data_IF_238262355310
#
_entry.id   IF_238262355310
#
_cell.length_a   1.000
_cell.length_b   1.000
_cell.length_c   1.000
_cell.angle_alpha   90.00
_cell.angle_beta   90.00
_cell.angle_gamma   90.00
#
_symmetry.space_group_name_H-M   'P 1'
#
loop_
_entity.id
_entity.type
_entity.pdbx_description
1 polymer ?
#
# COMPACT_ATOMS: atom_id res chain seq x y z
N UNK A 1 11.10 9.61 2.45
CA UNK A 1 11.46 8.95 1.39
C UNK A 1 11.01 8.42 0.56
N UNK A 2 11.27 8.83 -1.13
CA UNK A 2 10.34 8.19 -1.73
C UNK A 2 11.10 6.65 -2.49
N UNK A 3 9.97 6.05 -2.68
CA UNK A 3 10.17 4.24 -3.14
C UNK A 3 9.69 4.14 -4.68
N UNK A 4 10.57 3.65 -5.52
CA UNK A 4 10.43 3.23 -6.60
C UNK A 4 9.87 1.85 -6.96
N UNK A 5 8.34 1.60 -7.54
CA UNK A 5 7.94 0.60 -7.70
C UNK A 5 7.93 -0.29 -9.32
N UNK A 6 7.50 -1.30 -9.32
CA UNK A 6 7.18 -1.75 -11.03
C UNK A 6 6.29 -2.03 -10.66
N UNK A 7 5.47 -1.27 -11.44
CA UNK A 7 3.82 -2.14 -11.49
C UNK A 7 3.47 -3.48 -12.87
N UNK A 8 2.86 -4.10 -12.35
CA UNK A 8 2.39 -5.31 -13.26
C UNK A 8 2.38 -4.81 -15.21
N UNK A 9 2.50 -3.50 -15.22
CA UNK A 9 2.53 -3.58 -16.70
C UNK A 9 3.86 -3.01 -17.50
N UNK A 10 4.60 -3.14 -16.36
CA UNK A 10 6.24 -2.71 -16.56
C UNK A 10 6.03 -1.09 -16.34
N UNK A 11 5.42 -0.61 -15.80
CA UNK A 11 5.56 0.76 -15.97
C UNK A 11 6.47 0.87 -14.78
N UNK A 12 7.07 2.45 -14.10
CA UNK A 12 7.80 2.77 -13.05
C UNK A 12 7.36 3.89 -12.32
N UNK A 13 6.68 3.44 -11.15
CA UNK A 13 5.84 4.26 -10.58
C UNK A 13 6.81 4.85 -9.26
N UNK A 14 6.95 6.07 -9.35
CA UNK A 14 7.65 6.36 -7.89
C UNK A 14 7.05 7.64 -7.11
N UNK A 15 7.04 6.76 -5.53
CA UNK A 15 5.69 7.55 -5.02
C UNK A 15 6.44 6.91 -3.54
N UNK A 16 5.89 8.31 -2.32
CA UNK A 16 5.94 7.89 -0.72
C UNK A 16 4.33 7.77 -0.43
N UNK A 17 3.58 7.46 -1.30
CA UNK A 17 1.97 7.33 -0.59
C UNK A 17 2.28 5.84 0.02
N UNK A 18 1.90 5.21 1.24
CA UNK A 18 2.23 3.89 1.65
C UNK A 18 0.91 3.13 1.04
N UNK A 19 -0.31 3.68 0.94
CA UNK A 19 -1.63 2.85 0.25
C UNK A 19 -0.74 2.55 -1.50
N UNK A 20 -1.14 3.60 -2.11
CA UNK A 20 0.18 3.38 -3.48
C UNK A 20 1.09 2.40 -3.22
N UNK A 21 2.07 2.55 -2.65
CA UNK A 21 2.99 1.54 -2.23
C UNK A 21 2.21 -0.40 -1.89
N UNK A 22 1.87 -0.07 -0.69
CA UNK A 22 0.95 -1.63 -0.64
C UNK A 22 0.41 -2.31 -1.67
N UNK A 23 -0.46 -1.58 -2.64
CA UNK A 23 -1.53 -2.01 -3.66
C UNK A 23 -0.16 -2.65 -4.45
N UNK A 24 0.60 -2.41 -4.94
CA UNK A 24 1.52 -2.66 -6.10
C UNK A 24 2.53 -3.84 -5.51
N UNK A 25 2.42 -4.49 -3.84
CA UNK A 25 3.10 -5.13 -3.64
C UNK A 25 2.10 -6.52 -4.00
N UNK A 26 2.86 -7.35 -4.72
CA UNK A 26 2.36 -8.85 -4.54
C UNK A 26 3.82 -9.74 -3.50
N UNK A 27 1.90 -9.77 -2.30
CA UNK A 27 2.50 -10.22 -1.08
C UNK A 27 1.64 -11.96 -1.32
N UNK A 28 2.26 -12.90 -0.92
CA UNK A 28 1.77 -14.50 -0.70
C UNK A 28 1.01 -14.86 0.62
N UNK A 29 1.82 -13.72 1.59
CA UNK A 29 1.55 -14.31 3.22
C UNK A 29 -0.11 -13.60 3.42
N UNK A 30 -0.91 -14.63 3.93
CA UNK A 30 -2.52 -14.53 4.44
C UNK A 30 -2.36 -12.95 4.83
N UNK A 31 -1.35 -12.90 6.22
CA UNK A 31 -1.53 -12.02 7.12
C UNK A 31 -1.19 -9.98 6.49
N UNK A 32 -0.35 -10.56 5.79
CA UNK A 32 0.14 -9.40 4.75
C UNK A 32 -0.96 -8.66 3.69
N UNK A 33 -2.07 -9.79 3.18
CA UNK A 33 -3.43 -9.39 2.23
C UNK A 33 -4.23 -8.94 3.09
N UNK A 34 -4.59 -9.56 4.55
CA UNK A 34 -5.28 -8.22 5.40
C UNK A 34 -5.21 -7.06 6.14
N UNK A 35 -3.13 -7.00 6.14
CA UNK A 35 -2.94 -5.23 6.49
C UNK A 35 -3.06 -4.58 5.25
N UNK A 36 -2.73 -5.01 4.36
CA UNK A 36 -2.95 -4.40 2.78
C UNK A 36 -4.87 -3.63 2.78
N UNK A 37 -5.52 -4.75 2.58
CA UNK A 37 -7.05 -4.32 3.46
C UNK A 37 -7.03 -3.39 4.03
N UNK A 38 -6.98 -3.51 5.43
CA UNK A 38 -6.90 -2.54 6.07
C UNK A 38 -6.35 -1.34 6.27
N UNK A 39 -5.36 -0.48 5.57
CA UNK A 39 -4.70 0.38 4.79
C UNK A 39 -5.95 0.72 4.02
N UNK A 40 -6.15 0.14 3.22
CA UNK A 40 -7.18 0.69 1.73
C UNK A 40 -8.47 1.07 2.53
N UNK A 41 -8.95 -0.02 3.36
CA UNK A 41 -10.51 0.73 3.97
C UNK A 41 -10.52 1.78 4.55
N UNK A 42 -9.10 2.21 5.23
CA UNK A 42 -9.04 3.48 6.28
C UNK A 42 -8.42 4.58 4.94
N UNK A 43 -8.42 3.93 3.93
CA UNK A 43 -8.24 5.31 2.27
C UNK A 43 -9.42 5.49 2.36
N UNK A 44 -10.47 4.94 1.90
CA UNK A 44 -12.03 4.82 1.36
C UNK A 44 -12.89 5.49 2.30
N UNK A 45 -12.51 5.32 3.50
CA UNK A 45 -13.39 5.69 4.62
C UNK A 45 -13.13 7.03 5.34
N UNK A 46 -11.73 7.24 5.50
CA UNK A 46 -11.27 8.66 6.25
C UNK A 46 -9.99 9.38 5.32
N UNK A 47 -9.53 8.69 3.81
CA UNK A 47 -9.22 9.46 3.30
C UNK A 47 -7.40 9.83 4.05
N UNK A 48 -6.85 8.84 4.88
CA UNK A 48 -5.59 9.96 5.69
C UNK A 48 -5.67 8.60 7.11
N UNK A 49 -4.10 8.56 7.88
CA UNK A 49 -3.68 7.46 8.44
C UNK A 49 -3.25 6.30 7.60
N UNK A 50 -3.46 6.24 6.39
CA UNK A 50 -3.15 4.60 5.47
C UNK A 50 -1.37 4.03 6.41
N UNK A 51 -0.64 4.93 6.49
CA UNK A 51 0.23 4.50 7.26
C UNK A 51 0.46 3.65 8.23
N UNK A 52 -0.25 4.44 9.59
CA UNK A 52 -0.10 4.79 10.79
C UNK A 52 -1.09 2.98 11.64
N UNK A 53 -1.91 2.68 10.54
CA UNK A 53 -2.81 1.83 10.07
C UNK A 53 -2.22 0.65 10.04
N UNK A 54 -0.91 0.76 9.43
CA UNK A 54 -0.28 -0.74 9.40
C UNK A 54 0.81 -0.73 10.48
N UNK A 55 1.20 0.29 11.00
CA UNK A 55 2.56 0.76 12.24
C UNK A 55 1.78 0.23 13.57
N UNK A 56 1.10 0.56 13.34
CA UNK A 56 -0.07 0.06 14.64
C UNK A 56 -0.15 -1.10 15.41
#
# INVERSE_FOLDING_TARGET
>A
MLKMLLDASGGIVVTNDGNAILRELDVAHPAAKSMIELSRTQDEEVGDGTTSVIVL
#
